data_IF_807459621846
#
_entry.id   IF_807459621846
#
_cell.length_a   1.000
_cell.length_b   1.000
_cell.length_c   1.000
_cell.angle_alpha   90.00
_cell.angle_beta   90.00
_cell.angle_gamma   90.00
#
_symmetry.space_group_name_H-M   'P 1'
#
loop_
_entity.id
_entity.type
_entity.pdbx_description
1 polymer ?
#
# COMPACT_ATOMS: atom_id res chain seq x y z
N UNK A 1 -69.19 -3.76 63.60
CA UNK A 1 -68.79 -4.76 63.07
C UNK A 1 -67.66 -4.31 62.01
N UNK A 2 -66.60 -4.14 61.83
CA UNK A 2 -65.33 -3.39 61.16
C UNK A 2 -64.80 -3.79 59.64
N UNK A 3 -65.14 -3.31 59.11
CA UNK A 3 -64.27 -3.36 57.60
C UNK A 3 -62.98 -2.97 57.12
N UNK A 4 -62.35 -3.97 56.86
CA UNK A 4 -61.58 -3.89 56.85
C UNK A 4 -60.97 -3.51 55.20
N UNK A 5 -60.89 -2.70 54.56
CA UNK A 5 -60.59 -2.65 52.96
C UNK A 5 -59.06 -2.99 52.94
N UNK A 6 -58.43 -3.36 51.79
CA UNK A 6 -57.05 -3.75 51.38
C UNK A 6 -56.49 -2.45 50.88
N UNK A 7 -55.26 -1.71 51.21
CA UNK A 7 -54.88 -0.59 50.76
C UNK A 7 -53.67 -1.48 49.76
N UNK A 8 -54.21 -1.23 48.30
CA UNK A 8 -53.54 -1.28 47.11
C UNK A 8 -52.21 -0.59 47.15
N UNK A 9 -51.25 -1.13 47.50
CA UNK A 9 -49.66 -0.62 47.42
C UNK A 9 -48.98 -0.34 45.12
N UNK A 10 -49.34 0.99 45.25
CA UNK A 10 -48.38 0.74 43.75
C UNK A 10 -47.09 0.77 43.80
N UNK A 11 -46.40 -0.06 43.32
CA UNK A 11 -45.05 -0.19 42.87
C UNK A 11 -44.93 0.70 41.81
N UNK A 12 -44.23 1.50 41.91
CA UNK A 12 -43.44 2.44 40.56
C UNK A 12 -42.05 1.58 40.32
N UNK A 13 -42.19 1.17 39.37
CA UNK A 13 -41.33 0.40 38.86
C UNK A 13 -40.79 1.62 37.68
N UNK A 14 -39.59 2.26 38.30
CA UNK A 14 -38.40 3.08 38.07
C UNK A 14 -37.85 2.20 36.87
N UNK A 15 -38.19 2.12 35.68
CA UNK A 15 -37.37 1.43 34.32
C UNK A 15 -36.09 2.50 34.20
N UNK A 16 -35.23 2.08 34.48
CA UNK A 16 -33.62 2.84 33.98
C UNK A 16 -33.38 2.54 32.77
N UNK A 17 -33.57 3.29 31.91
CA UNK A 17 -33.36 3.17 30.49
C UNK A 17 -31.76 3.95 30.26
N UNK A 18 -31.16 2.39 30.58
CA UNK A 18 -29.50 2.35 30.12
C UNK A 18 -29.47 2.72 28.38
N UNK A 19 -29.42 4.27 28.56
CA UNK A 19 -28.66 4.64 26.94
C UNK A 19 -27.18 4.17 26.77
N UNK A 20 -26.85 3.18 26.20
CA UNK A 20 -25.82 2.45 25.63
C UNK A 20 -25.23 3.67 24.75
N UNK A 21 -24.40 4.57 25.06
CA UNK A 21 -23.70 5.39 23.78
C UNK A 21 -22.36 4.54 23.30
N UNK A 22 -23.04 3.94 22.20
CA UNK A 22 -21.73 3.19 21.34
C UNK A 22 -20.58 4.10 20.62
N UNK A 23 -19.88 3.93 21.45
CA UNK A 23 -18.97 5.01 21.19
C UNK A 23 -18.23 4.42 19.87
N UNK A 24 -18.44 4.92 19.00
CA UNK A 24 -17.56 4.36 17.35
C UNK A 24 -16.68 5.06 17.49
N UNK A 25 -16.05 4.22 17.63
CA UNK A 25 -14.19 4.76 18.15
C UNK A 25 -13.98 4.95 15.95
N UNK A 26 -13.71 6.19 15.92
CA UNK A 26 -13.19 6.14 14.39
C UNK A 26 -11.90 5.17 14.54
N UNK A 27 -12.20 3.97 12.90
CA UNK A 27 -11.54 3.13 12.30
C UNK A 27 -10.66 4.04 12.07
N UNK A 28 -9.28 4.16 12.25
CA UNK A 28 -8.23 4.74 11.61
C UNK A 28 -8.46 3.62 10.37
N UNK A 29 -8.65 4.72 9.35
CA UNK A 29 -8.59 3.70 8.01
C UNK A 29 -7.25 2.97 7.72
N UNK A 30 -7.24 2.23 7.26
CA UNK A 30 -5.97 1.28 6.97
C UNK A 30 -5.10 2.20 6.23
N UNK A 31 -4.10 2.24 6.38
CA UNK A 31 -3.55 2.98 5.07
C UNK A 31 -3.31 1.66 4.21
N UNK A 32 -3.23 2.30 2.77
CA UNK A 32 -3.34 1.69 1.43
C UNK A 32 -2.01 2.29 0.94
N UNK A 33 -1.38 1.24 0.54
CA UNK A 33 0.07 1.25 -0.54
C UNK A 33 -0.32 0.86 -2.10
N UNK A 34 -0.19 1.09 -3.02
CA UNK A 34 0.50 0.98 -4.39
C UNK A 34 1.30 0.92 -4.72
N UNK A 35 2.02 0.41 -5.67
CA UNK A 35 3.16 -0.05 -6.92
C UNK A 35 2.26 -0.19 -8.61
N UNK A 36 2.98 1.12 -9.29
CA UNK A 36 2.79 0.48 -10.93
C UNK A 36 3.89 0.62 -11.12
N UNK A 37 3.73 0.27 -12.27
CA UNK A 37 4.91 -0.27 -13.44
C UNK A 37 4.87 -0.45 -15.17
N UNK A 38 5.75 0.28 -15.73
CA UNK A 38 5.17 0.35 -17.18
C UNK A 38 6.25 -0.14 -17.69
N UNK A 39 6.81 -1.59 -17.81
CA UNK A 39 7.67 -2.32 -18.06
C UNK A 39 8.05 -2.73 -19.58
N UNK A 40 8.76 -2.37 -20.54
CA UNK A 40 8.82 -2.58 -22.04
C UNK A 40 9.51 -3.61 -22.08
N UNK A 41 9.60 -4.43 -23.36
CA UNK A 41 10.46 -5.57 -23.48
C UNK A 41 11.76 -5.63 -23.52
N UNK A 42 12.26 -4.16 -23.37
CA UNK A 42 13.70 -3.80 -23.14
C UNK A 42 14.04 -2.51 -22.83
N UNK A 43 14.18 -3.13 -21.29
CA UNK A 43 14.32 -2.22 -20.33
C UNK A 43 15.92 -1.40 -20.77
N UNK A 44 16.92 -2.06 -21.11
CA UNK A 44 18.09 -0.85 -21.23
C UNK A 44 17.92 -0.06 -22.88
N UNK A 45 16.98 -0.09 -23.29
CA UNK A 45 16.72 0.34 -24.46
C UNK A 45 16.00 1.38 -23.98
N UNK A 46 14.70 1.43 -23.36
CA UNK A 46 13.60 1.82 -23.31
C UNK A 46 13.17 2.62 -22.18
N UNK A 47 14.14 2.05 -21.06
CA UNK A 47 13.96 2.44 -19.43
C UNK A 47 13.24 1.60 -18.89
N UNK A 48 12.28 2.01 -17.25
CA UNK A 48 10.97 1.48 -16.98
C UNK A 48 10.62 3.29 -15.82
N UNK A 49 8.68 2.89 -16.48
CA UNK A 49 8.45 3.68 -15.81
C UNK A 49 8.20 3.10 -14.18
N UNK A 50 7.60 3.66 -13.72
CA UNK A 50 7.60 3.66 -11.68
C UNK A 50 6.65 4.53 -10.94
N UNK A 51 5.70 4.27 -10.73
CA UNK A 51 4.71 4.87 -9.30
C UNK A 51 4.30 4.48 -8.86
N UNK A 52 4.23 4.54 -7.26
CA UNK A 52 4.43 4.35 -5.99
C UNK A 52 3.70 5.17 -5.01
N UNK A 53 2.50 4.82 -3.96
CA UNK A 53 2.25 5.67 -2.55
C UNK A 53 2.40 4.81 -1.59
N UNK A 54 1.93 4.99 -0.13
CA UNK A 54 1.93 4.55 0.83
C UNK A 54 0.88 5.33 1.71
N UNK A 55 0.37 5.77 1.97
CA UNK A 55 -0.59 5.72 3.31
C UNK A 55 -1.62 6.54 2.90
N UNK A 56 -2.23 5.70 1.70
CA UNK A 56 -3.32 6.59 1.29
C UNK A 56 -4.83 6.10 1.96
N UNK A 57 -5.76 6.93 1.81
CA UNK A 57 -6.97 6.46 2.65
C UNK A 57 -7.62 5.06 2.07
N UNK A 58 -7.71 5.01 0.85
CA UNK A 58 -8.24 3.78 0.71
C UNK A 58 -7.21 3.43 -1.00
N UNK A 59 -7.86 1.92 -0.77
CA UNK A 59 -7.11 1.07 -2.10
C UNK A 59 -7.35 1.75 -3.66
N UNK A 60 -8.65 2.30 -3.80
CA UNK A 60 -9.07 2.71 -4.81
C UNK A 60 -8.12 4.16 -5.25
N UNK A 61 -7.98 5.10 -4.27
CA UNK A 61 -7.13 6.07 -3.69
C UNK A 61 -5.47 5.80 -4.33
N UNK A 62 -5.22 4.86 -3.96
CA UNK A 62 -3.53 4.11 -3.89
C UNK A 62 -3.71 3.76 -5.19
N UNK A 63 -4.32 2.86 -5.82
CA UNK A 63 -4.08 2.58 -7.37
C UNK A 63 -4.43 3.88 -8.50
N UNK A 64 -5.12 4.72 -8.13
CA UNK A 64 -5.44 5.73 -8.82
C UNK A 64 -4.04 6.40 -8.84
N UNK A 65 -3.28 6.69 -7.50
CA UNK A 65 -2.15 7.82 -7.37
C UNK A 65 -0.94 7.21 -8.17
N UNK A 66 -0.85 6.10 -7.85
CA UNK A 66 0.27 4.50 -8.03
C UNK A 66 0.10 5.26 -9.63
N UNK A 67 -0.40 4.87 -10.01
CA UNK A 67 -0.56 4.52 -11.54
C UNK A 67 -0.73 5.94 -12.42
N UNK A 68 -0.93 7.27 -11.67
CA UNK A 68 -0.84 8.56 -12.28
C UNK A 68 0.94 8.85 -12.16
N UNK A 69 1.70 8.70 -11.13
CA UNK A 69 2.50 8.47 -10.24
C UNK A 69 3.59 8.00 -11.83
N UNK A 70 3.31 6.74 -12.07
CA UNK A 70 3.90 6.38 -13.56
C UNK A 70 3.49 6.92 -14.33
N UNK A 71 2.37 7.12 -14.87
CA UNK A 71 2.02 7.71 -16.42
C UNK A 71 2.93 9.43 -16.09
N UNK A 72 3.32 9.67 -15.29
CA UNK A 72 3.70 11.08 -15.30
C UNK A 72 5.68 10.87 -14.83
N UNK A 73 5.92 9.76 -14.92
CA UNK A 73 7.58 9.47 -14.70
C UNK A 73 8.54 10.11 -15.88
N UNK A 74 9.25 11.12 -15.51
CA UNK A 74 9.59 12.05 -16.93
C UNK A 74 10.88 11.14 -17.32
N UNK A 75 11.64 10.17 -16.09
CA UNK A 75 13.25 9.73 -16.62
C UNK A 75 12.80 8.72 -17.82
N UNK A 76 11.38 8.27 -17.81
CA UNK A 76 11.12 7.80 -19.08
C UNK A 76 10.47 8.03 -20.46
N UNK A 77 10.49 7.34 -21.62
CA UNK A 77 9.47 7.83 -23.10
C UNK A 77 8.10 7.27 -22.64
N UNK A 78 8.06 8.49 -23.45
CA UNK A 78 6.37 8.19 -23.30
C UNK A 78 5.64 7.11 -24.02
N UNK A 79 6.40 5.94 -24.74
CA UNK A 79 6.16 4.58 -24.91
C UNK A 79 6.44 3.93 -23.52
N UNK A 80 7.22 3.97 -22.91
CA UNK A 80 7.30 2.55 -21.51
C UNK A 80 5.91 3.60 -20.57
N UNK A 81 5.55 4.79 -20.73
CA UNK A 81 5.19 5.63 -19.84
C UNK A 81 3.57 4.73 -19.98
N UNK A 82 3.38 4.39 -21.32
CA UNK A 82 2.06 3.93 -21.45
C UNK A 82 1.24 2.55 -21.77
N UNK A 83 2.94 2.18 -20.97
CA UNK A 83 2.47 0.29 -20.24
C UNK A 83 2.82 0.47 -19.26
N UNK A 84 2.45 1.52 -17.93
CA UNK A 84 1.88 1.91 -17.13
C UNK A 84 0.79 0.71 -16.32
N UNK A 85 0.68 0.19 -15.57
CA UNK A 85 0.08 -0.17 -14.87
C UNK A 85 0.28 -0.59 -13.29
N UNK A 86 -0.80 -0.90 -12.82
CA UNK A 86 -0.75 -1.45 -11.03
C UNK A 86 -0.13 -2.64 -10.85
N UNK A 87 0.87 -3.15 -10.24
CA UNK A 87 1.38 -4.24 -10.15
C UNK A 87 0.59 -4.80 -8.76
N UNK A 88 0.11 -4.03 -7.70
CA UNK A 88 -0.23 -4.51 -6.55
C UNK A 88 -0.60 -3.30 -5.99
N UNK A 89 -1.48 -3.72 -4.83
CA UNK A 89 -1.76 -2.67 -3.78
C UNK A 89 -2.15 -3.52 -2.97
N UNK A 90 -1.42 -2.74 -1.66
CA UNK A 90 -0.75 -3.41 -0.23
C UNK A 90 -1.25 -2.76 1.21
N UNK A 91 -1.66 -3.72 2.23
CA UNK A 91 -1.66 -2.79 3.14
C UNK A 91 -0.68 -3.43 4.53
N UNK A 92 -0.22 -2.55 5.42
CA UNK A 92 0.92 -2.66 5.86
C UNK A 92 2.26 -3.68 5.76
N UNK A 93 2.49 -3.89 4.34
CA UNK A 93 3.53 -4.28 3.89
C UNK A 93 4.59 -2.95 3.75
N UNK A 94 5.82 -3.07 3.26
CA UNK A 94 6.76 -2.24 2.45
C UNK A 94 7.51 -2.89 0.89
N UNK A 95 7.29 -1.59 0.09
CA UNK A 95 7.48 -1.98 -1.20
C UNK A 95 9.24 -1.43 -1.44
N UNK A 96 10.12 -2.35 -2.05
CA UNK A 96 11.21 -1.85 -2.07
C UNK A 96 11.60 -2.19 -3.89
N UNK A 97 12.13 -0.94 -4.79
CA UNK A 97 12.59 -0.78 -5.81
C UNK A 97 13.95 -0.64 -6.17
N UNK A 98 14.77 -1.66 -6.97
CA UNK A 98 16.17 -1.70 -7.20
C UNK A 98 16.38 -1.64 -8.79
N UNK A 99 16.87 -0.66 -8.72
CA UNK A 99 17.76 -0.53 -10.20
C UNK A 99 18.96 -0.12 -9.99
N UNK A 100 19.56 -1.19 -11.71
CA UNK A 100 21.54 -0.64 -11.77
C UNK A 100 21.10 1.17 -12.42
N UNK A 101 21.93 1.57 -11.42
CA UNK A 101 22.32 3.26 -11.81
C UNK A 101 22.50 3.42 -13.61
N UNK A 102 23.57 2.55 -13.97
CA UNK A 102 23.95 3.27 -15.05
C UNK A 102 22.72 3.23 -16.26
N UNK A 103 22.66 4.06 -16.91
CA UNK A 103 21.87 3.97 -18.45
C UNK A 103 22.10 3.21 -19.18
N UNK A 104 21.18 2.48 -19.88
CA UNK A 104 21.17 1.51 -21.04
C UNK A 104 21.16 0.28 -20.43
N UNK A 105 20.98 -0.09 -19.30
CA UNK A 105 20.88 -1.36 -18.37
C UNK A 105 19.75 -1.90 -18.03
N UNK A 106 19.83 -3.31 -18.17
CA UNK A 106 18.32 -3.94 -17.89
C UNK A 106 18.06 -3.90 -16.72
N UNK A 107 19.14 -3.71 -15.63
CA UNK A 107 19.01 -4.56 -14.14
C UNK A 107 17.52 -3.75 -13.38
N UNK A 108 16.43 -4.48 -13.27
CA UNK A 108 15.38 -3.68 -12.32
C UNK A 108 14.20 -4.75 -11.35
N UNK A 109 14.38 -4.29 -10.45
CA UNK A 109 13.74 -5.52 -9.61
C UNK A 109 12.84 -4.74 -8.13
N UNK A 110 11.57 -5.34 -7.87
CA UNK A 110 11.06 -4.79 -6.95
C UNK A 110 10.60 -5.67 -5.99
N UNK A 111 9.97 -5.76 -5.04
CA UNK A 111 8.96 -6.50 -4.27
C UNK A 111 8.43 -5.86 -3.08
N UNK A 112 7.35 -6.50 -2.34
CA UNK A 112 6.20 -6.17 -1.43
C UNK A 112 6.25 -7.26 -0.25
N UNK A 113 7.03 -7.05 0.84
CA UNK A 113 6.93 -7.89 2.00
C UNK A 113 6.50 -7.22 3.02
N UNK A 114 6.50 -7.89 4.30
CA UNK A 114 5.72 -7.47 5.49
C UNK A 114 6.96 -6.92 6.27
N UNK A 115 8.67 -6.87 5.69
CA UNK A 115 9.52 -6.25 6.39
C UNK A 115 10.13 -5.56 5.46
N UNK A 116 11.05 -4.50 5.70
CA UNK A 116 12.09 -3.02 4.87
C UNK A 116 13.27 -4.48 4.30
N UNK A 117 13.88 -5.09 5.11
CA UNK A 117 14.44 -6.13 5.34
C UNK A 117 14.55 -7.17 4.10
N UNK A 118 13.13 -7.43 4.35
CA UNK A 118 12.41 -8.63 2.54
C UNK A 118 12.32 -8.13 1.17
N UNK A 119 11.97 -6.75 1.56
CA UNK A 119 10.95 -6.19 0.76
C UNK A 119 12.67 -5.69 -0.26
N UNK A 120 13.54 -5.30 0.41
CA UNK A 120 15.12 -4.62 -0.01
C UNK A 120 15.55 -5.92 -0.58
N UNK A 121 16.00 -6.80 0.49
CA UNK A 121 16.58 -8.44 -0.73
C UNK A 121 15.51 -8.80 -1.65
N UNK A 122 14.80 -8.85 -1.63
CA UNK A 122 14.02 -9.43 -2.44
C UNK A 122 14.16 -8.66 -3.89
N UNK A 123 13.81 -7.68 -3.56
CA UNK A 123 13.87 -6.52 -4.77
C UNK A 123 15.56 -6.16 -5.51
N UNK A 124 16.83 -6.33 -4.37
CA UNK A 124 17.81 -6.77 -5.06
C UNK A 124 18.13 -7.28 -5.56
N UNK A 125 17.60 -9.06 -5.29
CA UNK A 125 17.71 -10.12 -6.04
C UNK A 125 16.96 -10.45 -7.30
N UNK A 126 15.64 -9.43 -7.19
CA UNK A 126 15.07 -9.73 -8.82
C UNK A 126 15.98 -8.58 -9.67
N UNK A 127 16.43 -7.30 -9.24
CA UNK A 127 17.06 -6.78 -10.44
C UNK A 127 18.85 -7.26 -10.64
N UNK A 128 19.28 -8.07 -9.52
CA UNK A 128 20.53 -9.04 -10.00
C UNK A 128 20.45 -10.09 -11.28
N UNK A 129 18.78 -10.21 -11.04
CA UNK A 129 18.73 -11.60 -11.70
C UNK A 129 18.18 -10.37 -13.66
N UNK A 130 18.11 -9.71 -13.31
CA UNK A 130 17.59 -8.56 -14.82
C UNK A 130 18.63 -8.14 -15.26
N UNK A 131 19.95 -7.80 -14.29
CA UNK A 131 20.87 -7.13 -14.94
C UNK A 131 22.08 -7.93 -15.41
N UNK A 132 21.75 -9.25 -15.81
CA UNK A 132 23.01 -10.02 -16.45
C UNK A 132 24.23 -10.24 -15.68
N UNK A 133 25.26 -10.89 -15.90
CA UNK A 133 26.19 -11.74 -15.02
C UNK A 133 27.03 -10.27 -14.43
N UNK A 134 27.26 -9.43 -15.02
CA UNK A 134 28.60 -8.60 -14.91
C UNK A 134 28.17 -7.88 -13.87
N UNK A 135 26.67 -7.50 -14.28
CA UNK A 135 26.28 -6.00 -13.76
C UNK A 135 25.21 -6.79 -12.14
N UNK A 136 24.91 -7.57 -11.82
CA UNK A 136 24.57 -7.97 -10.31
C UNK A 136 24.95 -7.22 -9.53
N UNK A 137 26.08 -7.31 -8.90
CA UNK A 137 26.34 -6.21 -8.13
C UNK A 137 26.20 -4.47 -7.93
N UNK A 138 26.22 -4.41 -9.24
CA UNK A 138 25.98 -2.96 -8.83
C UNK A 138 24.08 -2.43 -9.02
N UNK A 139 23.44 -3.16 -8.77
CA UNK A 139 22.09 -3.38 -8.38
C UNK A 139 22.09 -2.43 -7.00
N UNK A 140 21.39 -1.23 -6.75
CA UNK A 140 21.16 -0.27 -5.63
C UNK A 140 19.15 -0.05 -5.45
N UNK A 141 19.36 -0.06 -3.95
CA UNK A 141 17.97 0.03 -3.76
C UNK A 141 17.38 1.40 -3.91
N UNK A 142 16.92 1.97 -4.81
CA UNK A 142 16.53 3.26 -4.88
C UNK A 142 14.67 3.78 -4.35
N UNK A 143 13.80 2.91 -3.96
CA UNK A 143 12.81 3.29 -2.74
C UNK A 143 12.99 1.97 -2.50
N UNK A 144 12.23 2.58 -0.54
CA UNK A 144 12.44 1.35 0.41
C UNK A 144 11.26 2.41 1.44
N UNK A 145 10.16 1.95 0.84
CA UNK A 145 9.06 2.41 2.29
C UNK A 145 7.86 1.47 2.72
N UNK A 146 7.26 1.65 3.96
CA UNK A 146 6.78 0.92 4.35
C UNK A 146 4.95 1.03 4.79
N UNK A 147 4.20 0.90 4.13
CA UNK A 147 2.74 1.70 4.22
C UNK A 147 2.37 1.26 6.21
N UNK A 148 1.50 2.48 6.34
CA UNK A 148 0.85 2.31 7.74
C UNK A 148 2.27 2.39 8.92
N UNK A 149 3.32 2.94 8.16
CA UNK A 149 4.67 3.39 9.68
C UNK A 149 4.67 4.79 9.41
#
# INVERSE_FOLDING_TARGET
MRDHGPRASWSRVVGALAMMAALAWPRAGAAEGALAIGLPSDVAKEGIAIGWVINSDSEETAHERALRGCLDFRDAPASTRVLCKVIKTFRGECVAIALDPEAGTPGVGWAIALSMRTAETDALAACASTAGAERQQHCRVTVLRCDGK
#
